data_IF_919394001636
#
_entry.id   IF_919394001636
#
_cell.length_a   1.000
_cell.length_b   1.000
_cell.length_c   1.000
_cell.angle_alpha   90.00
_cell.angle_beta   90.00
_cell.angle_gamma   90.00
#
_symmetry.space_group_name_H-M   'P 1'
#
loop_
_entity.id
_entity.type
_entity.pdbx_description
1 polymer ?
#
# COMPACT_ATOMS: atom_id res chain seq x y z
N UNK A 1 51.41 39.29 38.09
CA UNK A 1 51.12 38.74 36.97
C UNK A 1 49.87 37.63 37.01
N UNK A 2 49.14 37.94 36.56
CA UNK A 2 47.72 37.16 36.31
C UNK A 2 47.44 37.09 34.73
N UNK A 3 47.88 35.84 34.63
CA UNK A 3 48.03 35.14 33.12
C UNK A 3 45.93 34.84 32.75
N UNK A 4 45.56 35.18 32.29
CA UNK A 4 44.26 34.76 31.84
C UNK A 4 44.21 33.97 30.53
N UNK A 5 43.62 32.89 30.42
CA UNK A 5 43.46 32.18 29.52
C UNK A 5 42.11 32.30 28.54
N UNK A 6 42.44 32.79 27.46
CA UNK A 6 41.08 32.61 26.76
C UNK A 6 40.46 31.40 26.16
N UNK A 7 39.60 31.21 26.32
CA UNK A 7 38.67 29.44 26.04
C UNK A 7 38.57 29.80 25.05
N UNK A 8 38.57 29.65 23.98
CA UNK A 8 38.25 29.75 22.53
C UNK A 8 37.41 28.29 21.84
N UNK A 9 35.98 28.54 22.58
CA UNK A 9 34.87 28.15 22.18
C UNK A 9 34.70 27.49 20.16
N UNK A 10 35.41 26.61 20.12
CA UNK A 10 34.80 26.45 18.54
C UNK A 10 33.56 25.65 18.18
N UNK A 11 32.68 26.62 17.81
CA UNK A 11 31.42 26.00 17.36
C UNK A 11 31.60 24.94 15.88
N UNK A 12 31.26 23.71 16.64
CA UNK A 12 30.84 22.72 15.82
C UNK A 12 29.37 23.34 14.39
N UNK A 13 30.08 23.31 13.38
CA UNK A 13 28.68 23.27 12.70
C UNK A 13 28.06 22.24 11.69
N UNK A 14 27.62 21.03 12.02
CA UNK A 14 27.11 19.78 12.08
C UNK A 14 26.01 20.38 10.51
N UNK A 15 26.56 20.14 9.26
CA UNK A 15 26.08 20.66 7.92
C UNK A 15 25.22 18.75 7.97
N UNK A 16 24.14 18.96 8.40
CA UNK A 16 22.94 17.66 7.73
C UNK A 16 22.91 18.04 6.31
N UNK A 17 23.30 17.04 5.44
CA UNK A 17 23.50 16.87 4.08
C UNK A 17 21.86 16.01 4.15
N UNK A 18 20.59 16.45 3.89
CA UNK A 18 19.35 15.95 3.25
C UNK A 18 19.28 15.35 2.33
N UNK A 19 19.58 13.84 2.24
CA UNK A 19 19.38 13.22 0.60
C UNK A 19 17.91 13.64 0.88
N UNK A 20 17.74 14.48 -0.25
CA UNK A 20 16.58 14.49 -1.48
C UNK A 20 15.96 12.89 -2.37
N UNK A 21 15.49 12.71 -1.65
CA UNK A 21 14.93 11.49 -2.29
C UNK A 21 13.97 11.54 -3.47
N UNK A 22 14.34 11.55 -4.39
CA UNK A 22 14.01 11.87 -5.65
C UNK A 22 13.02 10.53 -6.24
N UNK A 23 11.52 10.96 -6.02
CA UNK A 23 11.08 9.62 -6.91
C UNK A 23 10.59 10.16 -8.08
N UNK A 24 11.06 8.88 -9.09
CA UNK A 24 11.13 8.89 -10.40
C UNK A 24 10.24 9.16 -10.83
N UNK A 25 9.91 9.71 -11.91
CA UNK A 25 9.11 10.60 -12.21
C UNK A 25 7.89 9.65 -13.17
N UNK A 26 6.89 9.61 -13.23
CA UNK A 26 5.60 8.75 -13.87
C UNK A 26 6.52 8.44 -15.42
N UNK A 27 6.35 7.74 -16.30
CA UNK A 27 6.42 7.94 -17.52
C UNK A 27 4.75 7.72 -18.72
N UNK A 28 4.75 8.58 -19.88
CA UNK A 28 3.31 7.54 -20.64
C UNK A 28 3.45 6.30 -20.93
N UNK A 29 1.91 6.04 -20.51
CA UNK A 29 1.26 4.75 -20.43
C UNK A 29 0.24 4.95 -21.01
N UNK A 30 -0.25 3.53 -22.07
CA UNK A 30 -1.45 3.41 -22.22
C UNK A 30 -1.96 2.00 -22.26
N UNK A 31 -2.41 1.44 -21.29
CA UNK A 31 -2.82 0.01 -21.07
C UNK A 31 -4.07 -0.38 -20.99
N UNK A 32 -4.55 -0.60 -21.93
CA UNK A 32 -5.63 -1.69 -22.44
C UNK A 32 -5.72 -2.81 -20.93
N UNK A 33 -6.71 -2.82 -20.70
CA UNK A 33 -7.15 -4.43 -19.83
C UNK A 33 -6.39 -5.77 -20.45
N UNK A 34 -6.25 -5.96 -21.63
CA UNK A 34 -5.91 -6.91 -22.15
C UNK A 34 -4.15 -7.14 -21.91
N UNK A 35 -3.80 -5.99 -22.30
CA UNK A 35 -2.14 -5.88 -22.07
C UNK A 35 -1.89 -5.92 -20.73
N UNK A 36 -2.21 -6.18 -19.72
CA UNK A 36 -1.99 -6.35 -18.73
C UNK A 36 -1.18 -7.47 -18.08
N UNK A 37 0.01 -7.57 -17.24
CA UNK A 37 0.50 -8.59 -17.21
C UNK A 37 0.86 -9.14 -15.75
N UNK A 38 -0.18 -9.97 -15.90
CA UNK A 38 -0.48 -10.99 -14.67
C UNK A 38 0.68 -11.75 -13.49
N UNK A 39 0.64 -11.06 -12.69
CA UNK A 39 1.94 -12.42 -11.62
C UNK A 39 0.73 -12.86 -10.83
N UNK A 40 1.30 -13.68 -11.01
CA UNK A 40 0.79 -15.04 -9.99
C UNK A 40 1.44 -14.95 -8.41
N UNK A 41 0.63 -14.35 -7.30
CA UNK A 41 1.40 -14.45 -5.76
C UNK A 41 1.52 -15.49 -5.05
N UNK A 42 2.19 -15.76 -4.07
CA UNK A 42 2.60 -16.78 -3.15
C UNK A 42 0.88 -17.17 -2.54
N UNK A 43 0.03 -16.38 -2.63
CA UNK A 43 -1.26 -16.38 -1.89
C UNK A 43 -2.06 -16.56 -2.66
N UNK A 44 -2.34 -16.97 -3.95
CA UNK A 44 -3.18 -17.77 -5.24
C UNK A 44 -3.40 -16.17 -5.51
N UNK A 45 -3.48 -15.44 -5.39
CA UNK A 45 -4.39 -14.02 -6.23
C UNK A 45 -2.97 -13.34 -7.48
N UNK A 46 -3.64 -12.68 -8.52
CA UNK A 46 -2.64 -12.58 -8.96
C UNK A 46 -2.56 -10.78 -9.15
N UNK A 47 -1.39 -10.10 -9.38
CA UNK A 47 -1.03 -9.00 -9.64
C UNK A 47 -0.61 -8.38 -10.93
N UNK A 48 -1.34 -7.06 -11.07
CA UNK A 48 -0.40 -6.58 -12.49
C UNK A 48 -0.53 -5.16 -12.14
N UNK A 49 1.26 -4.95 -12.17
CA UNK A 49 1.60 -2.99 -11.95
C UNK A 49 0.78 -2.67 -13.31
N UNK A 50 0.61 -1.19 -12.53
CA UNK A 50 -0.15 -0.33 -13.53
C UNK A 50 1.50 0.93 -13.58
N UNK A 51 2.10 1.28 -12.62
CA UNK A 51 2.74 2.32 -12.12
C UNK A 51 3.44 2.58 -11.02
N UNK A 52 4.90 2.61 -10.40
CA UNK A 52 5.61 2.85 -10.14
C UNK A 52 6.02 1.60 -9.29
N UNK A 53 7.24 1.50 -7.99
CA UNK A 53 6.97 0.85 -7.38
C UNK A 53 7.13 1.00 -6.21
N UNK A 54 5.73 -0.12 -5.15
CA UNK A 54 5.54 0.05 -4.08
C UNK A 54 6.70 -0.24 -3.21
N UNK A 55 7.80 -0.39 -3.24
CA UNK A 55 9.10 -0.51 -2.62
C UNK A 55 9.40 0.58 -2.41
N UNK A 56 9.74 1.71 -2.64
CA UNK A 56 9.89 3.04 -3.37
C UNK A 56 8.99 4.18 -2.62
N UNK A 57 10.21 5.05 -2.10
CA UNK A 57 9.46 6.22 -1.39
C UNK A 57 8.65 7.18 -3.19
N UNK A 58 8.00 6.23 -3.74
CA UNK A 58 6.87 7.11 -4.95
C UNK A 58 5.29 6.89 -5.05
N UNK A 59 4.93 7.28 -5.98
CA UNK A 59 3.53 6.76 -6.28
C UNK A 59 3.65 5.68 -6.73
N UNK A 60 2.50 4.59 -6.30
CA UNK A 60 2.57 3.43 -7.14
C UNK A 60 1.00 2.74 -7.37
N UNK A 61 0.90 2.30 -8.42
CA UNK A 61 -0.50 1.85 -9.00
C UNK A 61 -0.51 0.36 -9.29
N UNK A 62 -1.45 -0.71 -8.27
CA UNK A 62 -1.63 -1.87 -9.45
C UNK A 62 -2.67 -2.25 -9.09
N UNK A 63 -3.13 -3.39 -9.74
CA UNK A 63 -4.18 -4.50 -9.28
C UNK A 63 -3.99 -5.82 -8.90
N UNK A 64 -4.72 -6.52 -8.44
CA UNK A 64 -4.83 -7.35 -7.92
C UNK A 64 -6.25 -8.22 -8.44
N UNK A 65 -6.49 -9.33 -9.06
CA UNK A 65 -7.32 -10.29 -8.91
C UNK A 65 -7.57 -11.09 -7.93
N UNK A 66 -9.08 -11.41 -6.82
CA UNK A 66 -9.05 -12.27 -6.22
C UNK A 66 -9.99 -13.46 -7.23
N UNK A 67 -9.18 -14.75 -7.04
CA UNK A 67 -10.37 -15.89 -7.48
C UNK A 67 -11.64 -15.70 -6.15
N UNK A 68 -12.37 -16.38 -7.06
CA UNK A 68 -14.35 -16.54 -6.17
C UNK A 68 -13.46 -17.19 -4.68
N UNK A 69 -13.84 -16.49 -3.92
CA UNK A 69 -14.18 -17.29 -2.55
C UNK A 69 -13.16 -16.80 -1.71
N UNK A 70 -12.01 -16.40 -2.54
CA UNK A 70 -10.82 -15.80 -1.66
C UNK A 70 -11.49 -14.96 -0.63
N UNK A 71 -10.41 -14.95 0.27
CA UNK A 71 -10.31 -14.56 1.83
C UNK A 71 -9.30 -13.90 2.43
N UNK A 72 -9.10 -12.47 2.42
CA UNK A 72 -8.01 -11.83 2.82
C UNK A 72 -7.92 -11.92 4.47
N UNK A 73 -7.37 -12.11 5.17
CA UNK A 73 -6.79 -12.51 6.38
C UNK A 73 -6.46 -10.87 6.68
N UNK A 74 -7.09 -10.45 7.91
CA UNK A 74 -6.69 -9.54 8.43
C UNK A 74 -5.31 -8.84 8.56
N UNK A 75 -5.44 -7.73 8.03
CA UNK A 75 -3.95 -7.03 7.86
C UNK A 75 -3.41 -5.66 7.69
N UNK A 76 -2.43 -5.40 7.80
CA UNK A 76 -2.24 -3.78 8.16
C UNK A 76 -0.84 -3.38 6.49
N UNK A 77 -1.65 -1.91 6.25
CA UNK A 77 0.36 -1.35 5.51
C UNK A 77 0.61 -0.25 6.15
N UNK A 78 1.74 -0.20 6.46
CA UNK A 78 2.34 1.78 6.82
C UNK A 78 2.11 2.53 5.97
N UNK A 79 1.71 2.34 5.07
CA UNK A 79 1.52 3.77 4.23
C UNK A 79 -0.30 3.51 4.16
N UNK A 80 -0.34 4.88 3.49
CA UNK A 80 -1.93 5.44 3.43
C UNK A 80 -2.41 4.42 1.79
N UNK A 81 -4.07 3.68 1.35
CA UNK A 81 -3.91 3.57 0.47
C UNK A 81 -5.27 3.81 -0.31
N UNK A 82 -5.73 3.74 -1.09
CA UNK A 82 -7.40 3.69 -2.05
C UNK A 82 -7.34 2.63 -2.70
N UNK A 83 -8.45 2.19 -2.54
CA UNK A 83 -8.86 0.89 -3.24
C UNK A 83 -9.91 0.84 -4.10
N UNK A 84 -10.57 0.50 -5.10
CA UNK A 84 -11.54 0.79 -6.01
C UNK A 84 -11.80 -0.46 -6.81
N UNK A 85 -12.85 -1.22 -6.72
CA UNK A 85 -13.03 -2.04 -7.35
C UNK A 85 -13.43 -2.24 -8.42
N UNK A 86 -13.16 -2.62 -9.76
CA UNK A 86 -12.88 -2.69 -11.33
C UNK A 86 -13.86 -3.75 -11.56
N UNK A 87 -14.21 -5.00 -11.02
CA UNK A 87 -15.07 -5.98 -11.31
C UNK A 87 -15.80 -6.71 -10.00
N UNK A 88 -16.46 -7.26 -10.06
CA UNK A 88 -17.09 -7.90 -9.41
C UNK A 88 -17.77 -7.23 -8.04
N UNK A 89 -18.02 -8.13 -7.14
CA UNK A 89 -18.15 -7.47 -5.81
C UNK A 89 -17.10 -7.55 -4.78
N UNK A 90 -16.56 -6.84 -3.83
CA UNK A 90 -15.91 -6.69 -2.98
C UNK A 90 -16.71 -6.53 -1.64
N UNK A 91 -16.33 -7.85 -0.81
CA UNK A 91 -16.50 -7.24 1.00
C UNK A 91 -15.31 -7.00 1.57
N UNK A 92 -15.60 -5.73 2.04
CA UNK A 92 -14.78 -4.79 3.03
C UNK A 92 -15.23 -4.62 4.66
N UNK A 93 -14.16 -4.97 5.22
CA UNK A 93 -14.17 -4.53 6.90
C UNK A 93 -13.35 -3.84 7.29
N UNK A 94 -12.93 -3.05 8.25
CA UNK A 94 -11.96 -2.58 9.35
C UNK A 94 -12.16 -3.64 10.08
N UNK A 95 -10.65 -3.96 11.23
CA UNK A 95 -10.94 -4.40 12.63
C UNK A 95 -9.38 -5.75 12.40
N UNK A 96 -9.14 -5.94 13.58
CA UNK A 96 -8.18 -7.25 14.09
C UNK A 96 -8.66 -8.77 13.46
N UNK A 97 -10.04 -8.95 13.71
CA UNK A 97 -10.37 -9.70 13.79
C UNK A 97 -11.46 -10.05 12.21
N UNK A 98 -11.54 -11.15 11.65
CA UNK A 98 -12.16 -11.40 10.30
C UNK A 98 -13.75 -11.39 10.85
N UNK A 99 -14.61 -10.63 10.32
CA UNK A 99 -15.94 -10.24 11.06
C UNK A 99 -17.06 -10.34 9.69
N UNK A 100 -17.51 -11.22 8.92
CA UNK A 100 -18.53 -10.84 8.03
C UNK A 100 -19.47 -10.03 7.59
N UNK A 101 -20.18 -9.58 9.41
CA UNK A 101 -21.37 -8.50 9.77
C UNK A 101 -20.73 -7.39 9.55
N UNK A 102 -19.47 -6.96 9.79
CA UNK A 102 -18.94 -5.63 9.67
C UNK A 102 -18.61 -5.38 8.31
N UNK A 103 -18.62 -6.45 7.50
CA UNK A 103 -18.25 -5.78 6.03
C UNK A 103 -19.45 -5.03 4.99
N UNK A 104 -19.02 -4.72 4.38
CA UNK A 104 -19.73 -3.65 3.07
C UNK A 104 -19.33 -4.10 2.07
N UNK A 105 -20.50 -4.43 1.28
CA UNK A 105 -20.75 -5.45 0.05
C UNK A 105 -20.29 -4.02 -0.69
N UNK A 106 -18.85 -4.16 -2.01
CA UNK A 106 -18.54 -2.73 -2.55
C UNK A 106 -18.55 -3.68 -3.65
N UNK A 107 -19.47 -2.94 -5.07
CA UNK A 107 -19.73 -3.31 -6.47
C UNK A 107 -18.87 -2.39 -7.06
N UNK A 108 -18.89 -2.67 -8.92
CA UNK A 108 -17.86 -1.81 -9.34
C UNK A 108 -17.80 -0.56 -9.48
N UNK A 109 -17.02 -0.09 -9.08
CA UNK A 109 -16.96 2.27 -8.88
C UNK A 109 -17.05 2.31 -7.21
N UNK A 110 -16.96 1.00 -6.39
CA UNK A 110 -17.15 0.97 -4.99
C UNK A 110 -15.30 1.53 -4.18
N UNK A 111 -15.57 2.62 -3.91
CA UNK A 111 -13.73 2.75 -3.15
C UNK A 111 -13.65 2.70 -1.63
N UNK A 112 -12.80 2.45 -1.38
CA UNK A 112 -12.44 2.33 0.34
C UNK A 112 -11.08 2.85 0.39
N UNK A 113 -10.49 3.13 1.72
CA UNK A 113 -9.18 3.83 2.06
C UNK A 113 -8.74 2.82 3.44
N UNK A 114 -7.78 3.14 3.06
CA UNK A 114 -6.67 1.60 4.10
C UNK A 114 -5.71 2.80 5.01
N UNK A 115 -6.24 3.80 5.95
CA UNK A 115 -5.67 4.45 6.89
C UNK A 115 -4.12 3.69 7.12
N UNK A 116 -2.68 4.34 7.75
CA UNK A 116 -1.61 3.42 7.97
C UNK A 116 -1.97 2.79 9.16
N UNK A 117 -1.27 1.44 9.30
CA UNK A 117 -1.39 1.14 10.36
C UNK A 117 -3.07 0.51 10.70
N UNK A 118 -3.75 0.53 10.07
CA UNK A 118 -5.09 0.18 10.43
C UNK A 118 -5.63 -1.08 9.66
N UNK A 119 -6.20 -2.48 10.48
CA UNK A 119 -6.55 -3.58 10.46
C UNK A 119 -7.70 -3.03 9.48
N UNK A 120 -8.00 -4.37 8.55
CA UNK A 120 -8.54 -4.53 7.29
C UNK A 120 -8.63 -5.84 6.90
N UNK A 121 -9.62 -6.34 6.40
CA UNK A 121 -9.96 -8.07 5.72
C UNK A 121 -10.89 -7.78 4.47
N UNK A 122 -11.26 -8.49 3.72
CA UNK A 122 -11.87 -8.65 2.70
C UNK A 122 -12.18 -10.10 1.62
N UNK A 123 -13.30 -9.79 1.64
CA UNK A 123 -13.67 -11.57 0.64
C UNK A 123 -14.20 -11.23 -0.93
N UNK A 124 -13.88 -11.51 -1.73
CA UNK A 124 -14.49 -12.20 -3.17
C UNK A 124 -15.16 -12.92 -2.74
N UNK A 125 -16.71 -12.64 -2.35
CA UNK A 125 -17.35 -14.34 -1.80
C UNK A 125 -18.04 -14.56 -3.09
N UNK A 126 -19.10 -14.11 -3.69
CA UNK A 126 -19.82 -14.01 -4.85
C UNK A 126 -19.21 -14.67 -6.42
N UNK A 127 -17.86 -14.37 -6.37
CA UNK A 127 -17.31 -14.33 -7.57
C UNK A 127 -15.62 -14.18 -7.72
N UNK A 128 -14.61 -13.86 -8.52
CA UNK A 128 -13.73 -13.19 -9.19
C UNK A 128 -14.12 -11.63 -9.14
N UNK A 129 -13.00 -10.88 -8.06
CA UNK A 129 -12.99 -9.53 -7.92
C UNK A 129 -11.50 -8.99 -8.33
N UNK A 130 -11.60 -7.69 -8.86
CA UNK A 130 -10.72 -7.32 -9.46
C UNK A 130 -10.30 -5.93 -9.20
N UNK A 131 -9.55 -5.85 -8.50
CA UNK A 131 -9.50 -4.15 -7.63
C UNK A 131 -8.49 -3.54 -8.12
N UNK A 132 -8.24 -1.81 -7.74
CA UNK A 132 -7.19 -1.40 -8.35
C UNK A 132 -6.82 -0.89 -7.18
N UNK A 133 -5.42 -0.65 -6.30
CA UNK A 133 -4.86 -0.47 -5.34
C UNK A 133 -3.94 0.89 -5.98
N UNK A 134 -3.86 2.14 -5.16
CA UNK A 134 -2.91 2.92 -5.09
C UNK A 134 -2.87 3.88 -3.61
N UNK A 135 -1.15 4.08 -4.00
CA UNK A 135 -0.68 4.81 -2.43
C UNK A 135 1.11 5.40 -2.57
N UNK A 136 1.12 5.59 -1.86
CA UNK A 136 2.59 6.45 -2.04
C UNK A 136 3.51 5.39 -0.77
N UNK A 137 4.51 4.59 -1.39
CA UNK A 137 5.27 3.91 -0.71
C UNK A 137 6.50 4.56 0.07
N UNK A 138 7.27 3.63 0.86
CA UNK A 138 7.24 1.97 0.69
C UNK A 138 6.10 1.56 1.20
N UNK A 139 5.81 0.74 0.49
CA UNK A 139 4.56 -0.22 1.30
C UNK A 139 5.05 -1.89 2.07
N UNK A 140 4.26 -2.43 2.26
CA UNK A 140 4.54 -3.63 3.18
C UNK A 140 2.69 -4.38 3.20
N UNK A 141 3.07 -5.42 4.02
CA UNK A 141 1.87 -6.07 4.74
C UNK A 141 2.25 -6.75 5.69
N UNK A 142 1.67 -6.14 7.18
CA UNK A 142 1.79 -6.86 8.20
C UNK A 142 0.61 -8.00 8.55
N UNK A 143 0.41 -9.13 8.94
CA UNK A 143 -0.88 -10.09 9.31
C UNK A 143 -1.13 -9.67 10.86
N UNK A 144 -2.25 -9.74 11.28
CA UNK A 144 -2.65 -8.96 12.41
C UNK A 144 -3.28 -10.71 12.72
N UNK A 145 -2.89 -10.94 14.16
CA UNK A 145 -3.23 -12.25 14.97
C UNK A 145 -2.27 -13.22 14.70
N UNK A 146 -2.23 -14.74 15.35
CA UNK A 146 -1.02 -14.84 16.02
C UNK A 146 -0.76 -16.09 14.23
N UNK A 147 0.53 -16.32 14.42
CA UNK A 147 1.29 -16.88 13.21
C UNK A 147 0.80 -18.31 12.82
#
# INVERSE_FOLDING_TARGET
MRTGYAKVFGAFVFSTLACIVHADPLTEARIAPQELKWEKLSTGYERANIAGDDKKAELYVYRIRFPAGSRVTPHFHPDERVGTVLSGTLYFGYGPEFNEAAMKALPPGGSWTEPPKQPHFAWAKDGEVVIQVMGYGPSGTTQVGPK
#
